data_IF_683613712221
#
_entry.id   IF_683613712221
#
_cell.length_a   1.000
_cell.length_b   1.000
_cell.length_c   1.000
_cell.angle_alpha   90.00
_cell.angle_beta   90.00
_cell.angle_gamma   90.00
#
_symmetry.space_group_name_H-M   'P 1'
#
loop_
_entity.id
_entity.type
_entity.pdbx_description
1 polymer ?
#
# COMPACT_ATOMS: atom_id res chain seq x y z
N UNK A 1 15.04 -4.09 -7.07
CA UNK A 1 14.76 -4.84 -5.87
C UNK A 1 15.20 -4.31 -4.40
N UNK A 2 15.63 -3.22 -4.53
CA UNK A 2 15.67 -2.44 -3.37
C UNK A 2 15.32 -2.33 -2.20
N UNK A 3 13.66 -1.59 -2.26
CA UNK A 3 12.68 -1.42 -1.45
C UNK A 3 12.35 -2.69 -0.73
N UNK A 4 11.98 -3.74 -1.33
CA UNK A 4 11.97 -5.14 -0.61
C UNK A 4 12.88 -5.94 0.56
N UNK A 5 14.06 -5.92 -0.26
CA UNK A 5 14.87 -6.40 0.51
C UNK A 5 16.14 -5.85 0.84
N UNK A 6 16.45 -4.42 0.35
CA UNK A 6 17.50 -3.94 0.87
C UNK A 6 17.66 -3.65 1.96
N UNK A 7 18.68 -2.91 2.56
CA UNK A 7 18.71 -1.89 3.90
C UNK A 7 18.21 -0.53 3.68
N UNK A 8 16.77 -0.66 3.96
CA UNK A 8 15.85 0.67 4.25
C UNK A 8 14.59 0.26 4.72
N UNK A 9 14.38 1.05 5.57
CA UNK A 9 12.66 1.10 6.48
C UNK A 9 11.70 0.36 5.85
N UNK A 10 11.60 0.55 4.40
CA UNK A 10 10.27 -0.39 3.63
C UNK A 10 10.58 -1.33 3.49
N UNK A 11 11.61 -2.49 4.08
CA UNK A 11 11.88 -3.93 3.41
C UNK A 11 10.47 -4.81 4.45
N UNK A 12 10.16 -4.07 5.69
CA UNK A 12 9.37 -4.77 6.76
C UNK A 12 8.26 -3.40 6.83
N UNK A 13 7.94 -2.87 6.09
CA UNK A 13 6.61 -1.33 6.23
C UNK A 13 6.35 -1.20 4.83
N UNK A 14 5.35 -1.91 4.45
CA UNK A 14 4.44 -1.87 3.27
C UNK A 14 3.48 -1.54 3.42
N UNK A 15 2.43 -1.19 2.22
CA UNK A 15 0.55 -1.23 2.50
C UNK A 15 0.66 -0.14 3.52
N UNK A 16 -0.36 -1.00 4.55
CA UNK A 16 -0.94 0.08 6.12
C UNK A 16 0.36 0.25 6.64
N UNK A 17 1.61 -0.23 6.89
CA UNK A 17 2.53 0.34 7.28
C UNK A 17 3.49 1.06 7.28
N UNK A 18 3.23 1.89 5.86
CA UNK A 18 4.25 2.55 5.18
C UNK A 18 4.36 4.29 5.82
N UNK A 19 3.38 4.48 6.51
CA UNK A 19 3.85 5.77 7.27
C UNK A 19 4.81 5.44 8.67
N UNK A 20 4.75 4.15 9.05
CA UNK A 20 6.37 4.31 9.78
C UNK A 20 7.90 4.25 9.36
N UNK A 21 7.77 3.46 8.07
CA UNK A 21 8.96 3.16 7.48
C UNK A 21 9.53 5.02 6.54
N UNK A 22 8.35 6.10 6.84
CA UNK A 22 8.31 7.15 6.70
C UNK A 22 8.75 8.48 7.84
N UNK A 23 8.39 7.25 8.85
CA UNK A 23 8.01 8.81 9.97
C UNK A 23 7.19 9.05 10.57
N UNK A 24 6.77 9.11 9.50
CA UNK A 24 4.98 10.47 9.49
C UNK A 24 3.93 10.41 10.94
N UNK A 25 4.16 9.51 11.45
CA UNK A 25 3.45 8.45 12.25
C UNK A 25 3.57 9.48 13.80
N UNK A 26 4.27 9.89 13.86
CA UNK A 26 4.68 10.01 15.42
C UNK A 26 5.96 11.79 15.34
N UNK A 27 5.36 12.48 15.82
CA UNK A 27 6.06 13.82 16.23
C UNK A 27 7.18 13.78 16.70
N UNK A 28 8.84 14.27 16.46
CA UNK A 28 9.94 14.17 17.28
C UNK A 28 9.55 14.97 18.73
N UNK A 29 9.90 14.08 19.66
CA UNK A 29 9.88 14.62 21.46
C UNK A 29 10.20 15.99 21.60
N UNK A 30 11.11 17.04 20.58
CA UNK A 30 11.18 18.40 20.94
C UNK A 30 10.16 19.32 19.71
N UNK A 31 9.48 18.62 19.03
CA UNK A 31 8.38 19.35 17.54
C UNK A 31 7.68 20.06 18.43
N UNK A 32 6.99 20.54 17.73
CA UNK A 32 5.81 21.65 17.96
C UNK A 32 4.89 21.51 18.78
N UNK A 33 4.30 21.91 19.93
CA UNK A 33 2.95 20.67 20.06
C UNK A 33 2.09 21.21 19.99
N UNK A 34 1.76 22.37 19.24
CA UNK A 34 0.52 22.64 17.83
C UNK A 34 0.21 21.80 17.06
N UNK A 35 1.73 20.97 16.78
CA UNK A 35 1.94 20.06 15.20
C UNK A 35 0.90 18.58 15.37
N UNK A 36 0.97 18.40 17.13
CA UNK A 36 0.44 16.97 17.68
C UNK A 36 -0.77 16.99 17.29
N UNK A 37 -1.16 15.40 17.18
CA UNK A 37 -2.46 14.85 15.84
C UNK A 37 -3.68 14.81 17.01
N UNK A 38 -3.19 15.40 18.55
CA UNK A 38 -4.33 15.41 19.60
C UNK A 38 -4.93 17.02 19.22
N UNK A 39 -4.20 17.46 18.48
CA UNK A 39 -4.63 19.25 18.80
C UNK A 39 -4.88 19.40 17.38
N UNK A 40 -4.82 18.68 16.41
CA UNK A 40 -5.32 18.71 15.00
C UNK A 40 -6.99 18.15 14.97
N UNK A 41 -7.94 18.95 14.62
CA UNK A 41 -9.13 18.55 15.14
C UNK A 41 -9.68 17.72 14.05
N UNK A 42 -10.61 16.57 14.21
CA UNK A 42 -10.85 15.74 13.59
C UNK A 42 -11.44 16.53 12.19
N UNK A 43 -12.10 17.84 11.90
CA UNK A 43 -12.71 18.86 10.94
C UNK A 43 -11.65 19.26 9.55
N UNK A 44 -10.05 19.10 10.40
CA UNK A 44 -8.76 19.91 9.59
C UNK A 44 -8.62 18.43 8.83
N UNK A 45 -9.10 17.26 9.05
CA UNK A 45 -8.58 15.57 8.09
C UNK A 45 -9.87 16.10 7.30
N UNK A 46 -11.26 16.17 7.83
CA UNK A 46 -12.19 16.62 6.43
C UNK A 46 -12.42 17.75 5.63
N UNK A 47 -11.26 18.18 5.85
CA UNK A 47 -12.08 19.92 5.07
C UNK A 47 -11.89 20.50 3.81
N UNK A 48 -11.84 19.18 3.00
CA UNK A 48 -11.55 19.06 1.47
C UNK A 48 -13.15 18.97 1.09
N UNK A 49 -14.30 18.55 1.77
CA UNK A 49 -15.61 18.27 1.64
C UNK A 49 -16.39 19.62 1.10
N UNK A 50 -15.91 20.08 0.11
CA UNK A 50 -17.21 21.35 -0.19
C UNK A 50 -18.47 20.59 0.00
N UNK A 51 -19.74 21.69 0.84
CA UNK A 51 -21.13 21.03 0.72
C UNK A 51 -21.61 20.83 0.14
N UNK A 52 -21.54 21.02 -1.59
CA UNK A 52 -22.36 20.93 -2.59
C UNK A 52 -21.94 19.71 -3.21
N UNK A 53 -21.17 18.43 -3.04
CA UNK A 53 -20.97 17.41 -3.31
C UNK A 53 -21.74 15.63 -3.70
N UNK A 54 -22.37 15.49 -4.28
CA UNK A 54 -23.42 14.33 -4.43
C UNK A 54 -22.98 13.41 -3.54
N UNK A 55 -24.25 12.93 -3.13
CA UNK A 55 -24.12 11.74 -2.17
C UNK A 55 -22.94 10.72 -2.53
N UNK A 56 -22.95 9.71 -3.97
CA UNK A 56 -21.98 9.34 -4.09
C UNK A 56 -21.05 9.84 -5.01
N UNK A 57 -20.57 10.92 -5.20
CA UNK A 57 -19.04 11.28 -4.94
C UNK A 57 -18.61 11.17 -3.42
N UNK A 58 -19.00 11.38 -2.03
CA UNK A 58 -18.80 11.94 -1.08
C UNK A 58 -18.59 10.25 -0.64
N UNK A 59 -19.31 9.26 -1.27
CA UNK A 59 -19.21 7.46 -0.44
C UNK A 59 -17.97 7.12 -1.46
N UNK A 60 -17.73 7.44 -2.66
CA UNK A 60 -16.40 7.38 -3.75
C UNK A 60 -14.77 8.18 -3.05
N UNK A 61 -15.11 8.98 -2.74
CA UNK A 61 -14.15 9.42 -1.65
C UNK A 61 -13.69 9.13 -0.74
N UNK A 62 -14.69 8.82 0.12
CA UNK A 62 -13.81 7.76 1.73
C UNK A 62 -13.96 6.77 0.88
N UNK A 63 -14.30 5.95 0.20
CA UNK A 63 -13.63 4.47 -0.37
C UNK A 63 -12.07 4.70 -1.02
N UNK A 64 -12.12 5.79 -1.38
CA UNK A 64 -10.37 6.16 -1.93
C UNK A 64 -10.07 6.31 -1.19
N UNK A 65 -10.24 6.95 0.29
CA UNK A 65 -9.00 6.92 1.39
C UNK A 65 -9.07 6.06 2.27
N UNK A 66 -10.04 5.03 2.32
CA UNK A 66 -9.48 3.65 3.24
C UNK A 66 -9.11 3.16 1.98
N UNK A 67 -9.04 2.90 0.95
CA UNK A 67 -8.28 2.31 0.10
C UNK A 67 -7.03 2.49 -0.25
N UNK A 68 -6.33 4.19 0.09
CA UNK A 68 -5.37 4.56 -0.16
C UNK A 68 -4.69 4.16 1.21
N UNK A 69 -5.55 4.37 2.11
CA UNK A 69 -4.81 3.97 3.47
C UNK A 69 -4.57 2.34 3.60
N UNK A 70 -5.27 1.92 2.93
CA UNK A 70 -4.75 0.39 3.03
C UNK A 70 -3.81 -0.72 2.19
N UNK A 71 -3.58 -0.15 0.99
CA UNK A 71 -2.84 -0.11 -0.20
C UNK A 71 -1.20 0.20 0.05
N UNK A 72 -1.52 1.81 0.71
CA UNK A 72 -0.58 3.16 0.33
C UNK A 72 0.22 3.01 1.94
N UNK A 73 -0.91 3.56 2.80
CA UNK A 73 -1.02 3.77 4.07
C UNK A 73 -0.83 5.37 4.48
N UNK A 74 -1.05 6.43 3.28
CA UNK A 74 -1.37 7.11 3.28
C UNK A 74 -3.32 7.90 3.02
N UNK A 75 -3.91 9.26 3.40
CA UNK A 75 -4.93 9.61 2.94
C UNK A 75 -5.10 9.64 1.94
N UNK A 76 -4.27 10.56 1.04
CA UNK A 76 -3.32 10.85 -0.33
C UNK A 76 -2.70 10.28 -1.49
N UNK A 77 -2.97 9.09 -1.20
CA UNK A 77 -2.29 7.89 -2.10
C UNK A 77 -0.46 8.24 -2.09
N UNK A 78 -0.25 8.00 -2.93
CA UNK A 78 1.69 8.11 -3.36
C UNK A 78 2.18 9.51 -3.14
N UNK A 79 2.76 9.23 -1.26
CA UNK A 79 3.58 10.57 -1.19
C UNK A 79 4.96 10.33 -2.40
N UNK A 80 5.45 11.04 -2.60
CA UNK A 80 6.65 11.63 -3.75
C UNK A 80 7.59 10.92 -3.30
N UNK A 81 8.22 9.64 -3.84
CA UNK A 81 9.42 9.43 -3.43
C UNK A 81 10.55 10.61 -3.63
N UNK A 82 10.17 11.33 -2.87
CA UNK A 82 11.43 12.75 -2.92
C UNK A 82 12.91 12.97 -2.16
N UNK A 83 12.89 11.28 -2.62
CA UNK A 83 14.53 11.07 -2.40
C UNK A 83 15.12 9.46 -2.70
N UNK A 84 15.09 9.66 -4.20
CA UNK A 84 16.30 8.72 -4.58
C UNK A 84 17.22 9.92 -4.15
N UNK A 85 17.95 9.05 -3.08
CA UNK A 85 19.64 9.91 -2.52
C UNK A 85 20.53 10.22 -3.99
N UNK A 86 20.48 11.56 -3.66
CA UNK A 86 21.19 12.26 -4.70
C UNK A 86 22.83 11.19 -4.77
N UNK A 87 22.71 10.60 -5.65
CA UNK A 87 24.24 9.77 -6.06
C UNK A 87 25.62 10.84 -5.65
N UNK A 88 25.93 10.85 -4.58
CA UNK A 88 26.95 11.99 -4.23
C UNK A 88 28.20 11.30 -5.02
N UNK A 89 28.74 10.80 -5.98
CA UNK A 89 29.67 10.66 -6.25
C UNK A 89 30.72 10.77 -7.77
N UNK A 90 29.29 11.85 -8.33
CA UNK A 90 29.31 12.53 -9.40
C UNK A 90 29.88 13.89 -9.59
N UNK A 91 29.26 14.38 -8.37
CA UNK A 91 29.57 16.22 -8.09
C UNK A 91 31.49 16.02 -7.76
N UNK A 92 32.10 16.32 -9.01
CA UNK A 92 33.48 16.92 -8.71
C UNK A 92 33.91 17.28 -10.44
N UNK A 93 33.30 18.24 -11.24
CA UNK A 93 34.27 18.72 -12.64
C UNK A 93 32.70 19.25 -13.57
N UNK A 94 32.02 20.49 -13.29
CA UNK A 94 32.20 21.48 -14.38
C UNK A 94 32.43 22.73 -13.90
N UNK A 95 33.38 23.86 -14.72
CA UNK A 95 33.35 25.00 -14.76
C UNK A 95 31.78 25.87 -14.68
N UNK A 96 31.89 27.17 -13.79
CA UNK A 96 30.44 27.82 -13.61
C UNK A 96 30.28 28.59 -15.44
N UNK A 97 29.50 28.33 -16.21
CA UNK A 97 29.08 29.33 -16.99
C UNK A 97 27.48 29.94 -16.60
N UNK A 98 27.60 31.20 -16.38
CA UNK A 98 25.96 32.11 -16.21
C UNK A 98 25.46 31.95 -17.84
N UNK A 99 23.99 32.24 -17.50
CA UNK A 99 22.87 32.71 -17.88
C UNK A 99 21.62 31.85 -18.63
N UNK A 100 20.57 32.04 -18.32
CA UNK A 100 19.57 32.11 -19.19
C UNK A 100 18.41 30.83 -18.52
N UNK A 101 18.22 30.73 -17.45
CA UNK A 101 16.46 29.86 -16.68
C UNK A 101 15.95 29.69 -18.28
N UNK A 102 15.53 28.60 -18.94
CA UNK A 102 14.77 28.24 -19.72
C UNK A 102 14.43 26.89 -18.75
N UNK A 103 13.67 26.81 -17.69
CA UNK A 103 13.30 25.78 -17.22
C UNK A 103 12.06 24.91 -18.02
N UNK A 104 13.09 24.06 -18.78
CA UNK A 104 11.91 23.26 -19.55
C UNK A 104 11.92 21.90 -18.53
N UNK A 105 11.25 21.85 -17.79
CA UNK A 105 10.59 20.61 -17.29
C UNK A 105 10.75 19.57 -18.17
N UNK A 106 11.58 18.43 -17.83
CA UNK A 106 11.73 17.52 -18.62
C UNK A 106 10.41 16.09 -18.37
N UNK A 107 9.23 17.08 -18.52
CA UNK A 107 8.61 15.54 -18.11
C UNK A 107 9.25 14.52 -19.26
N UNK A 108 9.59 13.26 -18.74
CA UNK A 108 9.40 12.18 -18.69
C UNK A 108 8.13 11.88 -18.05
N UNK A 109 7.26 11.79 -19.42
CA UNK A 109 6.07 11.51 -19.34
C UNK A 109 6.03 9.69 -19.24
N UNK A 110 6.05 9.47 -17.86
CA UNK A 110 5.61 7.60 -16.83
C UNK A 110 4.33 8.26 -16.71
N UNK A 111 3.61 7.17 -17.22
CA UNK A 111 2.36 6.99 -17.04
C UNK A 111 1.88 6.79 -16.21
N UNK A 112 2.33 7.37 -14.96
CA UNK A 112 2.20 6.97 -13.53
C UNK A 112 0.58 7.21 -12.89
N UNK A 113 -0.02 5.85 -12.63
CA UNK A 113 -1.39 5.93 -12.37
C UNK A 113 -1.73 6.31 -10.84
N UNK A 114 -2.50 7.05 -10.62
CA UNK A 114 -3.22 7.19 -9.08
C UNK A 114 -2.99 5.85 -8.09
N UNK A 115 -2.76 4.45 -8.42
CA UNK A 115 -3.24 3.52 -8.10
C UNK A 115 -1.61 2.74 -8.22
N UNK A 116 -0.49 3.08 -9.11
CA UNK A 116 0.86 2.70 -8.88
C UNK A 116 1.75 2.35 -7.56
N UNK A 117 1.69 0.92 -7.34
CA UNK A 117 2.69 0.78 -6.28
C UNK A 117 4.14 1.39 -5.76
N UNK A 118 4.50 1.49 -4.84
CA UNK A 118 6.17 2.25 -4.57
C UNK A 118 6.91 0.79 -5.03
N UNK A 119 6.48 -0.20 -5.28
CA UNK A 119 7.39 -1.20 -5.27
C UNK A 119 6.18 -2.19 -6.40
N UNK A 120 6.23 -1.85 -7.92
CA UNK A 120 5.26 -2.87 -8.78
C UNK A 120 5.37 -4.87 -8.15
N UNK A 121 4.63 -5.43 -8.05
CA UNK A 121 4.79 -6.87 -7.89
C UNK A 121 4.01 -7.70 -8.74
N UNK A 122 4.83 -8.59 -9.75
CA UNK A 122 3.58 -9.22 -10.98
C UNK A 122 3.19 -10.36 -10.54
N UNK A 123 3.71 -10.81 -9.20
CA UNK A 123 3.00 -12.41 -9.11
C UNK A 123 2.83 -12.73 -7.62
N UNK A 124 1.77 -12.63 -7.12
CA UNK A 124 1.51 -12.49 -5.42
C UNK A 124 1.09 -14.23 -5.48
N UNK A 125 1.16 -15.13 -4.86
CA UNK A 125 0.63 -16.61 -4.13
C UNK A 125 0.20 -16.70 -2.58
N UNK A 126 -0.96 -17.00 -2.41
CA UNK A 126 -1.66 -17.04 -0.91
C UNK A 126 -2.08 -18.21 -0.31
N UNK A 127 -1.99 -19.01 0.22
CA UNK A 127 -2.62 -20.34 0.82
C UNK A 127 -3.20 -20.20 1.94
N UNK A 128 -4.72 -19.85 1.67
CA UNK A 128 -5.12 -20.00 2.98
C UNK A 128 -5.72 -21.35 3.39
N UNK A 129 -5.13 -21.49 4.85
CA UNK A 129 -5.18 -22.99 5.42
C UNK A 129 -6.47 -22.61 6.73
N UNK A 130 -8.06 -22.76 6.76
CA UNK A 130 -8.39 -22.46 8.08
C UNK A 130 -8.82 -23.94 8.48
N UNK A 131 -9.83 -24.01 9.49
CA UNK A 131 -10.24 -25.25 10.17
C UNK A 131 -11.47 -24.66 9.90
N UNK A 132 -12.30 -25.88 9.34
CA UNK A 132 -13.98 -25.94 8.75
C UNK A 132 -14.67 -26.71 10.53
N UNK A 133 -15.61 -26.28 10.65
CA UNK A 133 -16.49 -26.41 11.76
C UNK A 133 -16.75 -27.65 11.21
N UNK A 134 -17.14 -28.47 9.71
CA UNK A 134 -17.78 -29.66 9.31
C UNK A 134 -16.62 -30.62 10.09
N UNK A 135 -17.48 -31.99 10.68
CA UNK A 135 -17.13 -32.81 11.38
C UNK A 135 -16.15 -33.73 10.22
N UNK A 136 -15.19 -33.81 9.57
CA UNK A 136 -14.43 -34.44 8.54
C UNK A 136 -14.71 -36.20 9.30
N UNK A 137 -15.08 -36.85 8.63
CA UNK A 137 -15.33 -38.25 9.41
C UNK A 137 -13.99 -39.00 8.91
N UNK A 138 -13.11 -38.81 7.78
CA UNK A 138 -12.10 -39.12 7.75
C UNK A 138 -10.59 -38.35 7.81
N UNK A 139 -10.25 -38.82 8.83
CA UNK A 139 -8.63 -38.05 8.81
C UNK A 139 -7.68 -39.18 7.97
N UNK A 140 -6.95 -38.88 7.14
CA UNK A 140 -5.60 -39.47 6.32
C UNK A 140 -4.08 -39.14 7.63
N UNK A 141 -3.40 -40.48 7.72
CA UNK A 141 -2.26 -39.93 8.07
C UNK A 141 -1.17 -38.60 8.00
N UNK A 142 -1.64 -37.37 9.04
CA UNK A 142 -0.98 -36.56 8.34
C UNK A 142 -2.05 -35.33 7.94
N UNK A 143 -3.03 -35.22 8.15
CA UNK A 143 -3.98 -34.39 7.87
C UNK A 143 -4.30 -33.43 9.07
N UNK A 144 -3.79 -32.42 9.01
CA UNK A 144 -4.07 -30.86 10.26
C UNK A 144 -5.61 -30.94 10.05
N UNK A 145 -6.60 -31.46 9.25
CA UNK A 145 -7.99 -31.31 9.14
C UNK A 145 -8.13 -29.85 8.74
N UNK A 146 -7.23 -28.83 8.11
CA UNK A 146 -7.68 -27.97 7.72
C UNK A 146 -8.22 -27.82 6.23
N UNK A 147 -9.12 -26.60 5.67
CA UNK A 147 -9.34 -26.49 4.19
C UNK A 147 -7.82 -26.09 3.89
N UNK A 148 -8.41 -25.64 2.40
CA UNK A 148 -7.27 -24.94 1.65
C UNK A 148 -7.76 -24.32 0.33
N UNK A 149 -7.30 -22.66 0.60
CA UNK A 149 -7.53 -22.44 -0.90
C UNK A 149 -6.75 -21.52 -1.37
N UNK A 150 -6.20 -21.55 -2.57
CA UNK A 150 -4.58 -20.81 -2.96
C UNK A 150 -5.21 -20.05 -3.83
N UNK A 151 -4.70 -19.08 -4.07
CA UNK A 151 -4.87 -17.98 -4.58
C UNK A 151 -3.57 -17.10 -5.25
N UNK A 152 -3.37 -17.25 -6.23
CA UNK A 152 -2.83 -16.80 -7.73
C UNK A 152 -2.70 -15.41 -8.26
N UNK A 153 -2.31 -15.00 -8.31
CA UNK A 153 -2.77 -12.90 -8.65
C UNK A 153 -1.71 -12.46 -9.79
N UNK A 154 -1.28 -12.36 -10.69
CA UNK A 154 -0.47 -12.14 -11.64
C UNK A 154 -0.71 -10.97 -12.26
N UNK A 155 0.26 -9.82 -12.62
CA UNK A 155 -0.24 -8.38 -13.90
C UNK A 155 0.98 -7.78 -13.70
N UNK A 156 1.05 -6.56 -14.12
CA UNK A 156 2.35 -5.46 -13.79
C UNK A 156 2.46 -4.95 -12.68
N UNK A 157 1.43 -5.05 -11.98
CA UNK A 157 1.59 -4.25 -10.23
C UNK A 157 0.07 -5.17 -9.97
N UNK A 158 0.24 -5.99 -9.19
CA UNK A 158 -0.85 -6.67 -8.77
C UNK A 158 -1.78 -6.18 -7.65
N UNK A 159 -0.73 -5.57 -6.80
CA UNK A 159 -1.83 -4.67 -5.25
C UNK A 159 -1.83 -3.30 -6.12
N UNK A 160 -1.01 -2.57 -6.81
CA UNK A 160 -2.17 -1.72 -7.54
C UNK A 160 -3.20 -1.62 -8.27
N UNK A 161 -3.43 -2.73 -9.12
CA UNK A 161 -4.73 -3.39 -10.15
C UNK A 161 -5.84 -3.31 -8.54
N UNK A 162 -5.50 -4.37 -7.59
CA UNK A 162 -5.88 -4.51 -6.48
C UNK A 162 -7.03 -3.05 -5.92
N UNK A 163 -6.28 -2.25 -5.78
CA UNK A 163 -6.00 -0.94 -5.44
C UNK A 163 -7.23 -0.11 -6.02
N UNK A 164 -7.22 -0.39 -7.59
CA UNK A 164 -7.93 0.30 -8.41
C UNK A 164 -9.59 -0.71 -8.72
N UNK A 165 -9.43 -1.81 -8.64
CA UNK A 165 -10.52 -2.60 -8.10
C UNK A 165 -11.29 -2.15 -6.88
N UNK A 166 -10.89 -1.88 -5.93
CA UNK A 166 -11.50 -1.47 -4.41
C UNK A 166 -11.78 0.27 -4.76
N UNK A 167 -11.78 0.73 -5.91
CA UNK A 167 -12.42 1.63 -5.60
C UNK A 167 -13.24 2.37 -7.00
N UNK A 168 -13.45 1.48 -7.88
CA UNK A 168 -14.20 1.00 -8.87
C UNK A 168 -15.39 1.42 -9.47
N UNK A 169 -16.19 0.92 -7.82
CA UNK A 169 -17.76 1.25 -7.68
C UNK A 169 -17.92 1.56 -6.33
N UNK A 170 -19.21 2.27 -6.06
CA UNK A 170 -19.79 2.50 -4.79
C UNK A 170 -20.89 1.68 -4.41
N UNK A 171 -21.44 0.86 -5.56
CA UNK A 171 -22.80 0.06 -5.72
C UNK A 171 -22.84 -1.43 -4.78
N UNK A 172 -23.37 -1.68 -4.02
CA UNK A 172 -22.62 -2.99 -3.18
C UNK A 172 -22.47 -4.52 -3.50
N UNK A 173 -23.60 -4.43 -5.07
CA UNK A 173 -23.94 -5.41 -6.35
C UNK A 173 -22.48 -5.56 -6.92
N UNK A 174 -21.88 -4.47 -7.43
CA UNK A 174 -20.48 -4.02 -8.25
C UNK A 174 -19.30 -4.52 -7.70
N UNK A 175 -19.31 -4.29 -6.23
CA UNK A 175 -18.28 -4.23 -5.53
C UNK A 175 -17.80 -5.54 -5.68
N UNK A 176 -16.23 -5.35 -6.15
CA UNK A 176 -15.70 -6.25 -6.90
C UNK A 176 -14.72 -7.44 -5.06
N UNK A 177 -14.26 -5.79 -4.52
CA UNK A 177 -13.21 -5.45 -3.48
C UNK A 177 -13.36 -4.69 -2.89
N UNK A 178 -14.02 -4.94 -1.05
CA UNK A 178 -14.51 -3.89 -0.30
C UNK A 178 -13.17 -3.78 0.19
N UNK A 179 -12.63 -2.34 0.37
CA UNK A 179 -11.43 -2.42 1.08
C UNK A 179 -11.65 -2.32 2.75
N UNK A 180 -13.05 -2.01 2.89
CA UNK A 180 -13.16 -1.93 4.62
C UNK A 180 -12.92 -3.54 4.90
N UNK A 181 -13.39 -4.47 4.31
CA UNK A 181 -13.63 -6.16 4.36
C UNK A 181 -11.92 -6.47 4.33
N UNK A 182 -11.11 -6.17 3.07
CA UNK A 182 -10.12 -6.83 2.52
C UNK A 182 -9.14 -7.23 3.68
N UNK A 183 -8.60 -8.23 4.08
CA UNK A 183 -7.09 -8.69 4.79
C UNK A 183 -5.89 -7.94 4.46
N UNK A 184 -5.44 -7.55 5.64
CA UNK A 184 -4.38 -6.94 5.14
C UNK A 184 -2.89 -8.06 4.53
N UNK A 185 -3.16 -8.85 4.70
CA UNK A 185 -2.12 -9.86 3.60
C UNK A 185 -2.34 -9.52 2.02
N UNK A 186 -3.51 -9.33 2.05
CA UNK A 186 -4.30 -9.42 0.44
C UNK A 186 -4.01 -7.72 -0.16
N UNK A 187 -3.55 -6.69 0.81
CA UNK A 187 -2.98 -4.98 0.51
C UNK A 187 -2.14 -5.22 0.23
N UNK A 188 -0.94 -5.90 0.24
CA UNK A 188 1.05 -5.57 -0.34
C UNK A 188 1.52 -5.65 0.91
N UNK A 189 1.20 -5.74 2.29
CA UNK A 189 2.21 -5.61 2.90
C UNK A 189 3.13 -6.47 3.62
N UNK A 190 3.06 -7.66 3.05
CA UNK A 190 4.14 -8.82 3.11
C UNK A 190 4.68 -8.25 1.59
N UNK A 191 4.58 -7.46 0.55
CA UNK A 191 5.28 -7.26 -0.59
C UNK A 191 5.27 -8.38 -1.75
N UNK A 192 6.73 -9.21 -2.35
CA UNK A 192 6.67 -10.07 -3.17
C UNK A 192 6.80 -11.31 -1.91
N UNK A 193 6.82 -11.30 -1.02
CA UNK A 193 6.47 -12.84 0.02
C UNK A 193 5.23 -13.77 -0.79
N UNK A 194 5.39 -14.93 -0.72
CA UNK A 194 4.73 -16.30 -1.20
C UNK A 194 4.20 -16.55 0.50
N UNK A 195 3.51 -16.85 0.79
CA UNK A 195 3.03 -17.19 1.98
C UNK A 195 1.51 -18.15 2.29
N UNK A 196 1.68 -18.95 3.50
CA UNK A 196 0.00 -19.18 4.05
C UNK A 196 -0.32 -18.56 4.91
N UNK A 197 -1.66 -18.66 5.04
CA UNK A 197 -2.48 -17.52 5.56
C UNK A 197 -2.75 -18.84 6.55
N UNK A 198 -2.70 -18.85 8.42
CA UNK A 198 -3.51 -19.87 8.88
C UNK A 198 -4.17 -19.23 10.34
N UNK A 199 -5.54 -19.04 10.40
CA UNK A 199 -6.10 -18.49 11.38
C UNK A 199 -5.99 -16.91 11.30
N UNK A 200 -6.15 -16.49 9.98
CA UNK A 200 -5.36 -15.07 9.84
C UNK A 200 -4.18 -14.33 9.51
N UNK A 201 -3.39 -15.27 10.12
CA UNK A 201 -1.66 -15.07 10.13
C UNK A 201 -0.95 -15.16 9.36
N UNK A 202 -0.34 -14.57 8.73
CA UNK A 202 0.24 -15.04 7.61
C UNK A 202 1.67 -15.78 7.62
N UNK A 203 2.19 -16.52 7.16
CA UNK A 203 3.07 -17.39 7.25
C UNK A 203 4.27 -17.36 6.07
N UNK A 204 5.82 -16.71 5.87
CA UNK A 204 6.18 -16.55 4.88
C UNK A 204 6.69 -18.38 4.66
N UNK A 205 6.54 -18.52 3.26
CA UNK A 205 6.96 -19.90 2.74
C UNK A 205 8.44 -19.78 2.01
N UNK A 206 9.39 -20.20 3.37
CA UNK A 206 11.00 -19.96 3.03
C UNK A 206 11.19 -21.35 1.78
N UNK A 207 11.18 -20.76 0.67
CA UNK A 207 12.05 -21.95 0.49
C UNK A 207 12.88 -22.63 0.61
N UNK A 208 12.92 -23.85 1.07
CA UNK A 208 14.31 -24.20 1.14
C UNK A 208 15.01 -25.00 0.17
#
# INVERSE_FOLDING_TARGET
MHILKGCNRSGNSLGIWTPYADGTVDMLPLGAIEDHQVFKSEAEIDEETNETEDVDNLKLQRLKKIANLRFKGSLTGNKQSSNEEPNHHQQQQQPEQDSNLDQTEREGQTNDTEFDSIAPIQYAEFILKEKTTATRTEKSIGDDGRTNIKFKITGSDVFGGLHELSVKSTEPEEIILNPEEVPNWLTGEEGASIGEIRNGNFYNKING
#
